data_IF_136438296969
#
_entry.id   IF_136438296969
#
_cell.length_a   1.000
_cell.length_b   1.000
_cell.length_c   1.000
_cell.angle_alpha   90.00
_cell.angle_beta   90.00
_cell.angle_gamma   90.00
#
_symmetry.space_group_name_H-M   'P 1'
#
loop_
_entity.id
_entity.type
_entity.pdbx_description
1 polymer ?
#
# COMPACT_ATOMS: atom_id res chain seq x y z
N UNK A 1 -21.19 8.66 0.72
CA UNK A 1 -20.29 9.26 1.50
C UNK A 1 -19.08 9.48 0.94
N UNK A 2 -18.42 10.92 1.27
CA UNK A 2 -17.14 11.37 0.35
C UNK A 2 -16.19 10.39 0.50
N UNK A 3 -15.00 10.13 -0.35
CA UNK A 3 -14.25 9.02 -0.69
C UNK A 3 -13.01 10.11 -0.15
N UNK A 4 -11.86 9.45 0.09
CA UNK A 4 -10.34 10.13 0.14
C UNK A 4 -9.44 8.92 -0.23
N UNK A 5 -8.42 9.81 -0.08
CA UNK A 5 -6.94 9.17 -0.69
C UNK A 5 -6.29 8.49 0.84
N UNK A 6 -5.57 7.78 0.85
CA UNK A 6 -4.50 8.02 1.73
C UNK A 6 -3.29 7.45 1.67
N UNK A 7 -1.91 7.79 1.95
CA UNK A 7 -0.62 7.77 1.53
C UNK A 7 -0.76 8.07 -0.17
N UNK A 8 -1.25 6.85 -0.70
CA UNK A 8 -1.07 6.74 -2.24
C UNK A 8 -2.31 7.25 -2.62
N UNK A 9 -1.99 7.78 -4.22
CA UNK A 9 -3.77 7.88 -4.67
C UNK A 9 -4.16 6.63 -5.47
N UNK A 10 -4.98 6.07 -5.48
CA UNK A 10 -5.94 4.80 -6.61
C UNK A 10 -7.07 3.78 -5.59
N UNK A 11 -6.45 3.87 -4.62
CA UNK A 11 -6.91 3.16 -3.41
C UNK A 11 -8.12 4.55 -2.65
N UNK A 12 -9.62 4.10 -2.66
CA UNK A 12 -10.40 5.10 -2.29
C UNK A 12 -11.40 4.29 -0.99
N UNK A 13 -11.34 5.43 0.03
CA UNK A 13 -11.54 4.70 1.46
C UNK A 13 -12.86 5.63 1.69
N UNK A 14 -13.75 4.95 2.03
CA UNK A 14 -14.97 5.70 2.48
C UNK A 14 -14.73 6.86 4.00
N UNK A 15 -14.85 7.93 3.87
CA UNK A 15 -14.19 8.90 5.20
C UNK A 15 -14.88 8.88 6.76
N UNK A 16 -15.44 7.43 6.92
CA UNK A 16 -15.43 6.95 7.74
C UNK A 16 -14.64 6.23 8.38
N UNK A 17 -13.42 5.97 7.98
CA UNK A 17 -12.15 5.43 7.95
C UNK A 17 -11.71 6.38 9.01
N UNK A 18 -11.50 7.78 9.01
CA UNK A 18 -11.20 8.94 9.68
C UNK A 18 -11.66 9.01 10.72
N UNK A 19 -11.24 9.85 12.01
CA UNK A 19 -12.05 10.42 13.07
C UNK A 19 -12.23 11.32 13.12
N UNK A 20 -12.45 12.57 14.07
CA UNK A 20 -13.26 13.49 14.09
C UNK A 20 -11.59 14.57 13.94
N UNK A 21 -10.43 14.34 14.01
CA UNK A 21 -9.13 15.01 14.14
C UNK A 21 -8.66 14.87 12.36
N UNK A 22 -9.45 13.90 11.98
CA UNK A 22 -8.64 13.30 10.23
C UNK A 22 -7.98 12.55 10.78
N UNK A 23 -7.85 11.99 11.51
CA UNK A 23 -6.44 11.20 11.25
C UNK A 23 -7.07 9.42 11.65
N UNK A 24 -6.44 8.17 11.15
CA UNK A 24 -6.81 6.98 11.08
C UNK A 24 -7.48 6.12 12.30
N UNK A 25 -8.76 5.67 11.88
CA UNK A 25 -9.24 5.38 13.60
C UNK A 25 -8.41 3.82 13.66
N UNK A 26 -8.97 3.69 14.81
CA UNK A 26 -8.50 2.41 15.73
C UNK A 26 -8.58 1.09 14.72
N UNK A 27 -7.90 0.32 14.27
CA UNK A 27 -7.88 -0.79 13.18
C UNK A 27 -8.73 -1.52 13.25
N UNK A 28 -8.83 -2.20 14.34
CA UNK A 28 -9.92 -3.14 15.09
C UNK A 28 -11.12 -2.81 14.84
N UNK A 29 -12.01 -1.67 14.86
CA UNK A 29 -13.11 -1.01 14.28
C UNK A 29 -13.54 -1.23 12.39
N UNK A 30 -12.64 -1.37 12.21
CA UNK A 30 -12.50 -1.22 10.41
C UNK A 30 -12.94 -2.74 9.68
N UNK A 31 -13.42 -2.63 8.88
CA UNK A 31 -13.36 -3.97 7.65
C UNK A 31 -12.37 -4.14 7.44
N UNK A 32 -12.17 -6.07 7.41
CA UNK A 32 -11.31 -6.38 7.61
C UNK A 32 -10.17 -6.05 6.29
N UNK A 33 -11.20 -6.10 4.73
CA UNK A 33 -10.29 -5.61 3.65
C UNK A 33 -9.86 -3.94 3.65
N UNK A 34 -10.71 -3.13 4.48
CA UNK A 34 -10.26 -1.79 4.69
C UNK A 34 -8.72 -2.05 5.72
N UNK A 35 -8.95 -2.61 6.56
CA UNK A 35 -7.75 -2.75 7.44
C UNK A 35 -6.67 -3.27 6.42
N UNK A 36 -7.16 -4.36 6.05
CA UNK A 36 -5.49 -4.79 4.67
C UNK A 36 -5.01 -3.65 3.81
N UNK A 37 -5.63 -2.79 3.11
CA UNK A 37 -5.64 -1.93 2.26
C UNK A 37 -4.60 -0.81 3.08
N UNK A 38 -4.78 -0.39 4.36
CA UNK A 38 -4.50 0.08 5.32
C UNK A 38 -2.87 0.14 5.35
N UNK A 39 -2.87 -1.34 5.93
CA UNK A 39 -1.82 -1.71 6.72
C UNK A 39 -0.79 -1.75 5.85
N UNK A 40 -1.29 -2.16 4.07
CA UNK A 40 -0.15 -2.26 2.79
C UNK A 40 -0.24 -0.80 2.46
N UNK A 41 -0.39 0.06 2.22
CA UNK A 41 -0.04 2.02 2.25
C UNK A 41 0.82 2.18 3.48
N UNK A 42 -0.02 1.76 4.46
CA UNK A 42 1.05 2.23 5.98
C UNK A 42 3.00 1.66 5.58
N UNK A 43 2.82 0.48 4.68
CA UNK A 43 4.36 -0.33 4.17
C UNK A 43 5.02 0.43 2.93
N UNK A 44 4.18 0.84 2.11
CA UNK A 44 4.21 1.08 0.95
C UNK A 44 4.50 2.48 0.50
N UNK A 45 4.43 3.22 1.49
CA UNK A 45 3.66 4.90 1.44
C UNK A 45 5.25 5.70 0.94
N UNK A 46 6.37 4.67 1.28
CA UNK A 46 7.58 5.88 1.09
C UNK A 46 8.33 4.61 0.64
N UNK A 47 8.25 3.66 -0.11
CA UNK A 47 8.71 2.87 -1.18
C UNK A 47 8.75 3.34 -2.40
N UNK A 48 10.20 3.50 -2.92
CA UNK A 48 10.52 3.40 -4.27
C UNK A 48 9.51 3.41 -5.31
N UNK A 49 9.15 3.46 -6.67
CA UNK A 49 8.49 3.59 -7.77
C UNK A 49 8.77 2.19 -8.42
N UNK A 50 7.85 1.11 -8.70
CA UNK A 50 8.17 -0.18 -8.85
C UNK A 50 8.85 -0.08 -10.27
N UNK A 51 8.84 0.41 -11.03
CA UNK A 51 9.42 0.98 -12.34
C UNK A 51 10.93 1.40 -11.70
N UNK A 52 10.83 2.47 -11.33
CA UNK A 52 12.61 3.22 -10.99
C UNK A 52 13.39 2.08 -10.46
N UNK A 53 12.92 1.12 -9.22
CA UNK A 53 13.31 -0.19 -8.64
C UNK A 53 13.84 -0.94 -9.55
N UNK A 54 12.93 -0.92 -11.05
CA UNK A 54 13.34 -2.23 -11.87
C UNK A 54 14.09 -1.30 -13.15
N UNK A 55 14.24 -0.31 -12.80
CA UNK A 55 15.53 0.28 -13.75
C UNK A 55 16.77 0.57 -13.26
N UNK A 56 16.96 0.78 -12.18
CA UNK A 56 17.97 0.82 -10.89
C UNK A 56 18.62 0.17 -9.81
N UNK A 57 17.61 -0.75 -8.95
CA UNK A 57 18.13 -1.66 -8.15
C UNK A 57 18.28 -1.59 -7.04
N UNK A 58 18.29 -2.22 -6.28
CA UNK A 58 19.01 -1.78 -5.09
C UNK A 58 20.48 -0.86 -5.02
N UNK A 59 21.26 -1.15 -5.61
CA UNK A 59 22.33 -0.28 -5.94
C UNK A 59 22.47 1.15 -5.95
N UNK A 60 21.13 1.58 -6.23
CA UNK A 60 20.70 3.07 -6.62
C UNK A 60 19.82 3.60 -6.50
N UNK A 61 19.14 2.97 -5.03
CA UNK A 61 17.91 3.56 -4.81
C UNK A 61 18.00 5.10 -4.30
N UNK A 62 18.60 5.45 -4.43
CA UNK A 62 18.19 6.86 -4.25
C UNK A 62 18.23 7.59 -6.13
N UNK A 63 18.29 7.18 -6.57
CA UNK A 63 17.49 7.55 -8.24
C UNK A 63 16.27 7.41 -8.32
N UNK A 64 15.77 6.50 -7.60
CA UNK A 64 14.49 6.13 -7.65
C UNK A 64 13.54 7.32 -6.92
N UNK A 65 12.14 7.42 -7.84
CA UNK A 65 11.25 8.63 -7.14
C UNK A 65 10.68 7.80 -5.97
N UNK A 66 9.98 8.15 -5.37
CA UNK A 66 9.09 8.04 -4.31
C UNK A 66 7.45 7.95 -5.02
N UNK A 67 7.04 6.28 -4.68
CA UNK A 67 5.57 6.28 -4.85
C UNK A 67 4.64 7.17 -4.83
N UNK A 68 3.94 7.83 -5.78
CA UNK A 68 2.42 8.86 -5.61
C UNK A 68 1.25 7.62 -5.79
N UNK A 69 1.11 6.90 -6.34
CA UNK A 69 0.09 5.85 -6.68
C UNK A 69 0.06 4.48 -6.48
N UNK A 70 -0.92 4.10 -6.50
CA UNK A 70 -1.26 2.25 -6.23
C UNK A 70 -2.02 2.32 -6.54
N UNK A 71 -1.85 1.16 -7.55
CA UNK A 71 -3.28 -0.30 -8.03
C UNK A 71 -3.20 -1.61 -8.10
N UNK A 72 -4.47 -2.32 -8.13
CA UNK A 72 -4.13 -3.46 -7.84
C UNK A 72 -5.20 -3.78 -6.49
N UNK A 73 -4.92 -5.14 -6.08
CA UNK A 73 -5.49 -5.64 -4.98
C UNK A 73 -3.87 -6.09 -4.11
N UNK A 74 -4.64 -5.66 -2.47
CA UNK A 74 -3.36 -6.64 -1.54
C UNK A 74 -2.53 -7.65 -2.21
N UNK A 75 -1.44 -7.35 -2.51
CA UNK A 75 -0.37 -8.58 -2.67
C UNK A 75 -0.28 -9.28 -3.81
N UNK A 76 -0.57 -8.26 -4.78
CA UNK A 76 -0.04 -7.82 -5.75
C UNK A 76 -0.59 -6.20 -6.95
N UNK A 77 -0.06 -5.45 -5.67
CA UNK A 77 -0.15 -4.13 -5.74
C UNK A 77 1.11 -3.56 -6.79
N UNK A 78 0.99 -2.83 -7.74
CA UNK A 78 1.84 -1.75 -8.32
C UNK A 78 2.15 -0.51 -7.49
N UNK A 79 3.16 -0.13 -7.32
CA UNK A 79 3.40 1.27 -7.05
C UNK A 79 4.41 2.38 -7.54
N UNK A 80 3.55 3.16 -8.12
CA UNK A 80 4.57 4.30 -9.19
C UNK A 80 4.56 5.60 -8.58
N UNK A 81 5.83 6.35 -9.59
CA UNK A 81 5.51 7.58 -9.27
C UNK A 81 5.03 8.25 -10.34
N UNK A 82 4.80 9.63 -10.54
CA UNK A 82 4.15 10.32 -11.79
C UNK A 82 4.62 10.01 -13.14
N UNK A 83 5.74 10.05 -13.42
CA UNK A 83 6.93 9.61 -14.39
C UNK A 83 6.48 8.17 -15.33
N UNK A 84 6.36 7.52 -14.37
CA UNK A 84 6.02 5.77 -14.83
C UNK A 84 4.74 5.36 -14.66
N UNK A 85 4.05 6.30 -14.16
CA UNK A 85 2.28 6.10 -14.15
C UNK A 85 1.60 5.75 -15.17
N UNK A 86 1.89 6.79 -16.28
CA UNK A 86 1.33 6.64 -17.93
C UNK A 86 2.19 4.98 -18.27
N UNK A 87 3.17 4.58 -18.43
CA UNK A 87 3.23 3.49 -18.31
C UNK A 87 2.87 2.48 -18.53
N UNK A 88 2.03 2.19 -16.81
CA UNK A 88 1.29 1.38 -16.52
C UNK A 88 -0.24 1.70 -17.09
N UNK A 89 -0.66 3.21 -16.76
CA UNK A 89 -1.81 3.11 -17.54
C UNK A 89 -1.79 2.79 -19.07
N UNK A 90 -0.88 3.02 -19.90
CA UNK A 90 -0.96 2.45 -20.96
C UNK A 90 -0.99 0.83 -21.22
N UNK A 91 -0.14 0.47 -20.26
CA UNK A 91 -0.13 -0.86 -20.26
C UNK A 91 -1.48 -1.55 -19.79
N UNK A 92 -2.13 -1.11 -19.33
CA UNK A 92 -3.49 -1.34 -18.64
C UNK A 92 -4.81 -1.22 -19.48
N UNK A 93 -4.55 0.15 -20.17
CA UNK A 93 -5.72 -0.10 -21.07
C UNK A 93 -5.55 -0.43 -22.73
N UNK A 94 -4.18 -0.45 -23.21
CA UNK A 94 -3.92 -0.55 -24.79
C UNK A 94 -3.45 -2.32 -24.77
N UNK A 95 -2.43 -2.10 -24.07
CA UNK A 95 -1.39 -3.32 -24.22
C UNK A 95 -1.69 -5.00 -23.57
N UNK A 96 -2.86 -4.86 -22.96
CA UNK A 96 -3.45 -6.20 -22.56
C UNK A 96 -3.42 -6.28 -20.83
N UNK A 97 -3.49 -5.27 -20.08
CA UNK A 97 -2.98 -5.22 -19.07
C UNK A 97 -4.07 -5.17 -18.04
N UNK A 98 -5.71 -5.22 -18.74
CA UNK A 98 -6.71 -5.34 -18.21
C UNK A 98 -7.10 -6.38 -18.02
N UNK A 99 -6.78 -7.58 -18.24
CA UNK A 99 -7.02 -8.90 -18.38
C UNK A 99 -6.63 -9.78 -16.94
N UNK A 100 -5.59 -8.45 -16.31
CA UNK A 100 -5.23 -8.58 -14.80
C UNK A 100 -5.74 -8.07 -13.64
N UNK A 101 -7.28 -6.61 -14.33
CA UNK A 101 -8.08 -6.65 -13.19
C UNK A 101 -8.33 -7.05 -12.02
N UNK A 102 -7.91 -6.75 -10.66
CA UNK A 102 -8.37 -7.86 -9.61
C UNK A 102 -7.79 -8.92 -9.27
N UNK A 103 -6.60 -9.22 -10.20
CA UNK A 103 -5.65 -10.46 -10.31
C UNK A 103 -4.45 -9.88 -9.34
N UNK A 104 -3.99 -11.13 -8.58
CA UNK A 104 -2.65 -10.60 -7.80
C UNK A 104 -1.21 -10.87 -8.77
N UNK A 105 -2.00 -11.48 -10.04
CA UNK A 105 -0.76 -11.57 -10.78
C UNK A 105 -0.45 -10.20 -11.47
N UNK A 106 -1.13 -9.02 -11.64
CA UNK A 106 -1.21 -7.26 -11.79
C UNK A 106 0.12 -7.38 -11.67
N UNK A 107 0.77 -6.89 -10.56
CA UNK A 107 2.29 -6.63 -10.48
C UNK A 107 3.09 -7.38 -11.24
N UNK A 108 3.40 -8.95 -11.07
CA UNK A 108 4.00 -9.71 -11.44
C UNK A 108 4.27 -9.19 -13.31
N UNK A 109 3.12 -9.38 -14.17
CA UNK A 109 2.73 -9.19 -15.59
C UNK A 109 3.19 -7.73 -15.53
N UNK A 110 2.94 -6.66 -15.26
CA UNK A 110 3.17 -5.17 -15.46
C UNK A 110 5.14 -5.02 -15.20
N UNK A 111 5.51 -6.01 -14.21
CA UNK A 111 7.00 -6.00 -14.17
C UNK A 111 7.57 -6.37 -15.06
N UNK A 112 7.22 -7.76 -15.68
CA UNK A 112 7.45 -8.49 -16.87
C UNK A 112 7.64 -7.32 -17.90
N UNK A 113 6.07 -6.80 -18.15
CA UNK A 113 6.09 -6.32 -19.50
C UNK A 113 7.07 -4.44 -19.62
N UNK A 114 7.37 -4.34 -18.31
CA UNK A 114 7.86 -3.07 -18.57
C UNK A 114 9.60 -3.59 -18.45
N UNK A 115 10.15 -4.73 -17.91
CA UNK A 115 11.55 -5.24 -18.15
C UNK A 115 11.93 -5.85 -19.83
N UNK A 116 10.84 -5.88 -20.32
CA UNK A 116 11.09 -6.09 -21.35
C UNK A 116 10.96 -5.39 -22.52
N UNK A 117 10.99 -3.49 -21.92
CA UNK A 117 11.76 -2.59 -22.24
C UNK A 117 10.20 -2.23 -23.37
N UNK A 118 8.90 -2.70 -22.74
CA UNK A 118 8.01 -1.77 -23.52
C UNK A 118 7.97 -0.26 -22.52
N UNK A 119 7.09 0.48 -23.38
CA UNK A 119 6.55 1.84 -22.56
C UNK A 119 5.70 2.62 -23.14
N UNK A 120 4.71 3.43 -22.15
CA UNK A 120 3.95 4.08 -22.93
C UNK A 120 4.25 5.29 -24.37
N UNK A 121 3.57 5.18 -25.11
CA UNK A 121 3.91 6.05 -26.31
C UNK A 121 4.69 7.77 -25.88
N UNK A 122 5.69 7.99 -26.44
CA UNK A 122 5.84 9.69 -26.43
C UNK A 122 4.59 10.63 -26.11
N UNK A 123 4.13 11.01 -25.05
CA UNK A 123 3.41 12.18 -24.74
C UNK A 123 2.17 11.13 -24.45
N UNK A 124 2.31 10.12 -23.87
CA UNK A 124 0.59 9.65 -23.40
C UNK A 124 0.46 10.06 -21.88
N UNK A 125 -0.64 10.64 -21.90
CA UNK A 125 -0.93 11.73 -21.06
C UNK A 125 -1.37 10.35 -20.00
N UNK A 126 -0.94 10.39 -18.82
CA UNK A 126 -1.18 9.91 -17.34
C UNK A 126 -2.86 10.53 -17.31
N UNK A 127 -2.93 10.04 -16.05
CA UNK A 127 -4.18 10.73 -15.11
C UNK A 127 -4.51 11.96 -15.10
N UNK A 128 -4.83 13.44 -14.81
CA UNK A 128 -4.62 14.32 -14.92
C UNK A 128 -5.34 14.32 -12.92
N UNK A 129 -4.29 15.24 -12.92
CA UNK A 129 -4.38 14.90 -11.21
C UNK A 129 -4.62 16.43 -10.71
N UNK A 130 -5.62 16.11 -9.98
CA UNK A 130 -5.55 17.42 -8.76
C UNK A 130 -4.48 17.13 -7.92
N UNK A 131 -3.59 18.75 -8.09
CA UNK A 131 -2.86 18.68 -6.71
C UNK A 131 -3.14 18.90 -5.52
N UNK A 132 -3.55 17.72 -4.80
CA UNK A 132 -4.33 17.67 -3.55
C UNK A 132 -2.58 17.19 -2.73
N UNK A 133 -2.33 17.99 -2.45
CA UNK A 133 -0.73 17.40 -1.63
C UNK A 133 -0.50 16.01 -1.10
N UNK A 134 0.38 15.07 -2.18
CA UNK A 134 0.61 13.27 -1.60
C UNK A 134 1.02 13.48 -0.20
N UNK A 135 1.82 14.54 0.18
CA UNK A 135 2.39 14.31 1.65
C UNK A 135 1.58 14.90 2.66
N UNK A 136 0.67 15.80 2.92
CA UNK A 136 -0.40 16.33 3.88
C UNK A 136 -1.30 14.98 3.77
N UNK A 137 -0.74 13.62 4.26
CA UNK A 137 -1.32 12.61 4.62
C UNK A 137 -1.90 13.12 5.96
N UNK A 138 -3.16 12.64 6.17
CA UNK A 138 -3.35 11.87 7.56
C UNK A 138 -2.50 11.20 8.42
N UNK A 139 -2.01 11.46 9.31
CA UNK A 139 -0.98 10.48 10.26
C UNK A 139 -1.30 8.96 9.82
N UNK A 140 -0.70 8.45 9.08
CA UNK A 140 -0.78 7.01 9.05
C UNK A 140 -0.63 6.05 10.15
N UNK A 141 -1.11 5.49 10.98
CA UNK A 141 -1.04 4.42 11.55
C UNK A 141 0.51 4.05 11.31
N UNK A 142 1.81 3.97 11.98
CA UNK A 142 2.79 3.00 11.90
C UNK A 142 2.56 1.63 11.96
N UNK A 143 3.71 0.37 11.48
CA UNK A 143 3.76 -0.79 12.37
C UNK A 143 2.95 -0.76 13.87
N UNK A 144 4.22 -0.01 14.27
CA UNK A 144 3.73 -0.19 15.59
C UNK A 144 2.50 0.34 16.26
N UNK A 145 1.99 1.36 15.63
CA UNK A 145 0.44 1.47 15.63
C UNK A 145 -1.15 0.83 15.41
N UNK A 146 -0.39 -0.35 14.28
CA UNK A 146 -1.44 -1.46 13.76
C UNK A 146 -1.41 -2.77 14.65
N UNK A 147 0.02 -2.91 15.15
CA UNK A 147 0.17 -3.82 16.53
C UNK A 147 -0.94 -3.46 17.34
N UNK A 148 -2.01 -3.64 17.99
CA UNK A 148 -2.42 -3.69 19.52
C UNK A 148 -1.53 -4.54 20.25
N UNK A 149 -0.44 -3.79 20.89
CA UNK A 149 0.26 -4.26 21.87
C UNK A 149 0.28 -5.56 21.77
N UNK A 150 0.82 -6.82 21.35
CA UNK A 150 0.35 -8.10 22.15
C UNK A 150 0.58 -8.29 23.07
N UNK A 151 1.22 -7.74 24.36
CA UNK A 151 0.79 -7.50 25.58
C UNK A 151 -0.64 -6.67 26.23
N UNK A 152 -1.08 -6.24 25.48
CA UNK A 152 -2.98 -5.04 25.84
C UNK A 152 -3.72 -6.42 25.81
N UNK A 153 -3.65 -7.23 24.26
CA UNK A 153 -4.11 -7.74 24.21
C UNK A 153 -4.19 -9.38 24.97
N UNK A 154 -3.01 -9.75 25.23
CA UNK A 154 -2.66 -10.27 26.69
C UNK A 154 -3.16 -10.08 27.83
N UNK A 155 -3.05 -8.69 28.01
CA UNK A 155 -3.48 -8.53 29.44
C UNK A 155 -5.18 -8.42 29.21
N UNK A 156 -5.72 -8.58 28.20
CA UNK A 156 -7.35 -8.33 27.62
C UNK A 156 -8.03 -10.47 28.03
N UNK A 157 -6.67 -11.19 27.49
CA UNK A 157 -6.95 -12.38 28.29
C UNK A 157 -7.04 -12.93 29.80
N UNK A 158 -7.93 -13.96 30.03
CA UNK A 158 -8.11 -13.93 31.59
C UNK A 158 -7.35 -15.34 31.89
N UNK A 159 -6.90 -15.27 32.86
CA UNK A 159 -5.88 -16.37 33.40
C UNK A 159 -5.74 -17.45 33.12
N UNK A 160 -7.53 -18.08 32.39
CA UNK A 160 -7.57 -19.58 32.26
C UNK A 160 -7.64 -19.48 30.65
N UNK A 161 -7.59 -18.40 29.78
CA UNK A 161 -7.49 -18.34 28.56
C UNK A 161 -5.97 -19.10 28.53
N UNK A 162 -4.94 -17.58 29.00
CA UNK A 162 -3.65 -17.91 29.07
C UNK A 162 -2.62 -18.78 29.56
N UNK A 163 -3.62 -20.18 30.14
CA UNK A 163 -3.40 -21.16 30.58
C UNK A 163 -3.25 -22.14 29.73
N UNK A 164 -4.54 -22.14 28.48
CA UNK A 164 -4.85 -22.93 28.05
C UNK A 164 -3.69 -23.19 26.35
N UNK A 165 -3.33 -21.51 26.72
CA UNK A 165 -2.00 -20.96 25.31
C UNK A 165 -0.95 -21.51 25.87
N UNK A 166 -0.23 -22.87 25.84
CA UNK A 166 0.70 -23.41 26.33
C UNK A 166 1.70 -22.81 25.95
N UNK A 167 2.12 -21.28 26.17
CA UNK A 167 2.96 -20.85 26.01
C UNK A 167 4.20 -20.61 26.79
N UNK A 168 5.52 -21.56 26.54
CA UNK A 168 6.67 -21.25 27.58
C UNK A 168 7.17 -20.13 27.34
N UNK A 169 7.51 -19.35 28.41
CA UNK A 169 8.18 -17.95 28.39
C UNK A 169 9.11 -17.94 28.80
N UNK A 170 9.51 -19.13 29.70
CA UNK A 170 11.03 -19.26 29.75
C UNK A 170 12.42 -18.99 29.05
N UNK A 171 12.57 -18.95 27.74
CA UNK A 171 13.10 -18.84 26.53
C UNK A 171 13.63 -17.43 26.68
N UNK A 172 12.83 -16.32 26.70
CA UNK A 172 13.05 -14.75 26.51
C UNK A 172 13.70 -14.27 27.52
N UNK A 173 14.79 -14.35 27.60
CA UNK A 173 15.71 -13.21 27.92
C UNK A 173 16.33 -12.15 26.94
N UNK A 174 16.05 -10.85 27.55
CA UNK A 174 16.42 -10.05 26.96
C UNK A 174 16.22 -8.73 28.05
#
# INVERSE_FOLDING_TARGET
MAKVNIGLRGWRFDEGVLNEEGRIRPLSGLEPEVRQRLLVLADRVVDPCDACWLEYGDGQIEECNVAEVIYGEPGGEVILCSVHEPDFLYWFREAGGDEYAGDLELQEAFHQWFLDGNRAPDGYEGLEHVDEDPTALPEAPTRADAVPSLEEELQELDDEEQAAMDLDFSDLDV
#
